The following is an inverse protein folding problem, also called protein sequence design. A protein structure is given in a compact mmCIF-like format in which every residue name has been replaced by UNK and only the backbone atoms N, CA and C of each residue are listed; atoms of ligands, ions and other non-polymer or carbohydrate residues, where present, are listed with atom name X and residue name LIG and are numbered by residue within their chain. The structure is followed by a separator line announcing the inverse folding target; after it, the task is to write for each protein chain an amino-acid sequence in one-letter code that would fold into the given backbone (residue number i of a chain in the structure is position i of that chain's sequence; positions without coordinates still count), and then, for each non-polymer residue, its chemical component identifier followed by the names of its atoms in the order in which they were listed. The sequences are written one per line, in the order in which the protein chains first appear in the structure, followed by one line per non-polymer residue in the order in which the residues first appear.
data_IF_206723014393
#
_entry.id   IF_206723014393
#
_cell.length_a   1.000
_cell.length_b   1.000
_cell.length_c   1.000
_cell.angle_alpha   90.00
_cell.angle_beta   90.00
_cell.angle_gamma   90.00
#
_symmetry.space_group_name_H-M   'P 1'
#
loop_
_entity.id
_entity.type
_entity.pdbx_description
1 polymer ?
#
# COMPACT_ATOMS: atom_id res chain seq x y z
N UNK A 1 -17.95 -4.17 1.02
CA UNK A 1 -17.00 -3.89 0.29
C UNK A 1 -17.57 -3.14 -1.01
N UNK A 2 -17.56 -1.82 -1.36
CA UNK A 2 -18.09 -0.77 -2.37
C UNK A 2 -17.26 -0.84 -3.53
N UNK A 3 -17.30 -1.58 -4.38
CA UNK A 3 -15.89 -1.36 -5.39
C UNK A 3 -16.16 -0.31 -6.04
N UNK A 4 -16.83 0.72 -6.37
CA UNK A 4 -16.90 2.04 -7.02
C UNK A 4 -16.31 2.75 -6.11
N UNK A 5 -15.50 2.89 -5.00
CA UNK A 5 -14.69 2.91 -3.93
C UNK A 5 -13.20 3.10 -3.73
N UNK A 6 -12.90 1.49 -4.86
CA UNK A 6 -11.01 1.50 -5.00
C UNK A 6 -10.48 2.13 -5.83
N UNK A 7 -9.57 2.61 -5.16
CA UNK A 7 -8.79 3.68 -6.01
C UNK A 7 -7.22 2.80 -7.11
N UNK A 8 -7.17 3.48 -7.83
CA UNK A 8 -5.74 3.12 -8.28
C UNK A 8 -4.97 3.84 -7.62
N UNK A 9 -3.42 3.84 -7.01
CA UNK A 9 -2.67 4.51 -7.10
C UNK A 9 -1.49 4.12 -7.24
N UNK A 10 -0.32 4.58 -6.92
CA UNK A 10 0.62 4.31 -7.02
C UNK A 10 1.20 4.05 -5.63
N UNK A 11 2.40 3.04 -5.52
CA UNK A 11 2.90 2.61 -4.40
C UNK A 11 3.02 3.47 -3.54
N UNK A 12 3.93 5.38 -3.82
CA UNK A 12 4.18 5.83 -2.66
C UNK A 12 2.93 6.90 -2.44
N UNK A 13 1.55 6.61 -2.84
CA UNK A 13 0.79 7.19 -2.64
C UNK A 13 -0.13 6.79 -1.57
N UNK A 14 0.13 5.09 -1.36
CA UNK A 14 -0.70 4.54 -0.28
C UNK A 14 -0.97 5.26 0.56
N UNK A 15 -2.38 5.33 1.52
CA UNK A 15 -2.49 5.92 2.80
C UNK A 15 -2.73 5.31 4.05
N UNK A 16 -2.45 5.87 5.31
CA UNK A 16 -2.80 5.19 6.12
C UNK A 16 -3.88 4.85 6.53
N UNK A 17 -5.26 4.35 6.96
CA UNK A 17 -6.24 3.96 6.99
C UNK A 17 -6.78 3.50 5.70
N UNK A 18 -6.06 3.08 4.52
CA UNK A 18 -6.51 2.62 3.70
C UNK A 18 -5.97 1.08 3.70
N UNK A 19 -6.61 0.24 2.78
CA UNK A 19 -6.59 -0.93 3.01
C UNK A 19 -6.05 -1.70 1.21
N UNK A 20 -5.47 -2.50 1.05
CA UNK A 20 -4.80 -2.54 -0.15
C UNK A 20 -5.71 -4.05 -0.65
N UNK A 21 -6.29 -3.95 -1.77
CA UNK A 21 -7.18 -4.57 -2.42
C UNK A 21 -6.47 -5.41 -3.90
N UNK A 22 -6.39 -6.35 -3.32
CA UNK A 22 -4.88 -7.55 -4.25
C UNK A 22 -5.91 -8.50 -5.45
N UNK A 23 -4.77 -8.99 -6.02
CA UNK A 23 -5.79 -9.15 -7.47
C UNK A 23 -7.01 -10.47 -7.49
N UNK A 24 -6.63 -11.40 -6.19
CA UNK A 24 -7.92 -12.01 -6.03
C UNK A 24 -8.94 -11.58 -5.07
N UNK A 25 -8.85 -9.80 -4.90
CA UNK A 25 -9.74 -9.74 -4.39
C UNK A 25 -9.82 -9.67 -2.37
N UNK A 26 -8.88 -10.28 -2.01
CA UNK A 26 -8.50 -10.11 -1.24
C UNK A 26 -7.89 -8.67 -0.68
N UNK A 27 -8.35 -8.47 0.63
CA UNK A 27 -8.01 -7.18 1.25
C UNK A 27 -6.83 -7.48 2.45
N UNK A 28 -5.75 -6.35 2.81
CA UNK A 28 -4.84 -6.60 3.42
C UNK A 28 -5.60 -5.88 4.71
N UNK A 29 -4.78 -5.97 6.16
CA UNK A 29 -5.39 -5.39 6.92
C UNK A 29 -5.27 -3.78 6.93
N UNK A 30 -5.38 -2.84 7.60
CA UNK A 30 -5.80 -1.44 7.71
C UNK A 30 -3.80 -1.08 7.80
N UNK A 31 -3.85 -0.43 6.88
CA UNK A 31 -2.34 0.63 7.10
C UNK A 31 -2.46 1.25 7.91
N UNK A 32 -1.59 1.21 8.50
CA UNK A 32 -0.99 2.23 9.99
C UNK A 32 -0.23 3.20 10.06
N UNK A 33 0.93 2.81 8.99
CA UNK A 33 1.52 3.81 8.04
C UNK A 33 2.45 3.29 6.82
N UNK A 34 2.77 4.54 6.22
CA UNK A 34 3.96 4.49 4.72
C UNK A 34 5.42 4.78 5.21
N UNK A 35 6.05 4.11 4.96
CA UNK A 35 7.58 5.10 5.06
C UNK A 35 8.17 4.69 3.40
N UNK A 36 9.12 5.65 3.09
CA UNK A 36 9.85 5.44 1.97
C UNK A 36 11.39 5.00 2.26
N UNK A 37 11.72 3.69 1.94
CA UNK A 37 12.75 3.43 2.05
C UNK A 37 14.10 2.82 0.58
N UNK A 38 15.24 3.27 0.54
CA UNK A 38 16.79 3.14 -0.08
C UNK A 38 17.37 4.56 -0.26
N UNK A 39 18.21 4.01 -1.06
CA UNK A 39 19.16 5.22 -1.31
C UNK A 39 19.56 5.83 -2.17
N UNK A 40 18.90 6.94 -2.39
CA UNK A 40 19.60 7.45 -3.74
C UNK A 40 20.87 7.88 -4.19
N UNK A 41 21.47 7.48 -3.59
CA UNK A 41 23.52 7.54 -4.29
C UNK A 41 23.32 6.02 -4.67
N UNK A 42 22.78 4.71 -4.21
CA UNK A 42 23.36 3.75 -4.87
C UNK A 42 22.10 3.36 -5.74
N UNK A 43 22.81 3.38 -7.34
CA UNK A 43 22.12 2.70 -8.21
C UNK A 43 21.99 1.60 -8.43
N UNK A 44 22.24 0.13 -7.91
CA UNK A 44 21.53 -1.13 -7.24
C UNK A 44 20.66 -0.95 -5.82
N UNK A 45 20.27 -0.07 -4.79
CA UNK A 45 19.24 0.19 -4.38
C UNK A 45 18.11 0.94 -4.57
N UNK A 46 17.10 0.01 -5.00
CA UNK A 46 16.01 -0.23 -5.68
C UNK A 46 14.98 0.87 -4.66
N UNK A 47 14.53 1.87 -4.77
CA UNK A 47 13.51 2.64 -4.46
C UNK A 47 12.42 1.96 -3.81
N UNK A 48 11.41 1.76 -2.61
CA UNK A 48 10.90 0.73 -1.89
C UNK A 48 9.45 1.36 -1.07
N UNK A 49 8.55 1.45 -1.44
CA UNK A 49 7.66 1.43 -0.07
C UNK A 49 7.28 0.83 0.75
N UNK A 50 7.60 1.13 2.61
CA UNK A 50 7.27 0.10 3.13
C UNK A 50 5.99 0.43 3.80
N UNK A 51 5.09 -0.80 3.68
CA UNK A 51 3.93 -0.49 4.51
C UNK A 51 3.34 -1.54 5.99
N UNK A 52 3.08 -0.49 6.89
CA UNK A 52 2.78 -1.13 7.94
C UNK A 52 1.22 -1.42 8.24
N UNK A 53 0.97 -2.53 8.75
CA UNK A 53 -0.50 -2.89 8.84
C UNK A 53 -1.20 -2.53 10.17
N UNK A 54 -1.53 -2.40 11.01
CA UNK A 54 -2.68 -2.63 12.08
C UNK A 54 -2.53 -4.18 13.33
N UNK A 55 -2.23 -4.86 12.05
CA UNK A 55 -2.44 -6.71 12.77
C UNK A 55 -0.72 -6.58 12.89
N UNK A 56 0.10 -5.22 13.25
CA UNK A 56 1.85 -5.82 13.26
C UNK A 56 2.43 -6.43 11.99
N UNK A 57 2.02 -6.77 10.86
CA UNK A 57 2.21 -7.30 9.39
C UNK A 57 3.00 -6.26 8.85
N UNK A 58 4.17 -6.14 7.92
CA UNK A 58 4.48 -5.53 7.04
C UNK A 58 4.68 -5.99 6.04
N UNK A 59 4.60 -5.29 4.74
CA UNK A 59 5.15 -5.88 3.25
C UNK A 59 5.93 -4.60 2.71
N UNK A 60 6.28 -5.01 1.55
CA UNK A 60 7.38 -3.84 0.48
C UNK A 60 6.60 -3.78 -0.71
N UNK A 61 6.62 -2.59 -1.53
CA UNK A 61 6.66 -2.83 -2.92
C UNK A 61 7.34 -1.70 -3.02
N UNK A 62 8.14 -1.88 -4.82
CA UNK A 62 8.97 -1.07 -5.27
C UNK A 62 8.25 -0.26 -5.41
N UNK A 63 8.83 0.94 -5.81
CA UNK A 63 8.17 2.17 -6.08
C UNK A 63 8.02 2.34 -7.42
N UNK A 64 7.02 3.18 -7.67
CA UNK A 64 5.91 3.33 -8.92
C UNK A 64 5.16 2.47 -9.41
N UNK A 65 5.02 1.39 -8.56
CA UNK A 65 3.73 0.15 -8.96
C UNK A 65 2.60 0.54 -8.90
N UNK A 66 1.60 0.01 -9.86
CA UNK A 66 0.31 0.48 -9.49
C UNK A 66 -0.33 -0.73 -8.53
N UNK A 67 -1.25 -0.22 -7.28
CA UNK A 67 -2.01 -1.10 -6.76
C UNK A 67 -2.97 -0.27 -6.79
N UNK A 68 -4.39 -1.03 -5.75
CA UNK A 68 -5.48 -0.83 -5.60
C UNK A 68 -6.01 -0.60 -4.02
N UNK A 69 -6.10 0.51 -4.09
CA UNK A 69 -6.32 0.76 -2.22
C UNK A 69 -8.08 0.77 -1.81
N UNK A 70 -8.74 0.97 -0.77
CA UNK A 70 -10.29 1.35 -0.35
C UNK A 70 -9.82 2.00 0.94
N UNK A 71 -10.62 3.03 1.33
CA UNK A 71 -11.07 3.00 2.98
C UNK A 71 -11.34 2.12 3.60
N UNK A 72 -10.81 1.79 4.97
CA UNK A 72 -10.86 0.92 6.32
C UNK A 72 -12.61 0.88 5.98
N UNK A 73 -13.57 1.69 6.29
CA UNK A 73 -14.74 1.78 6.61
C UNK A 73 -15.60 1.41 5.03
N UNK A 74 -15.14 1.77 4.20
CA UNK A 74 -15.99 1.49 2.30
C UNK A 74 -15.78 -0.03 2.09
N UNK A 75 -14.63 -0.72 3.17
CA UNK A 75 -14.23 -2.03 2.41
C UNK A 75 -14.67 -3.43 3.13
N UNK A 76 -15.99 -2.39 4.52
CA UNK A 76 -16.90 -3.45 5.01
C UNK A 76 -18.08 -4.06 3.95
#
# INVERSE_FOLDING_TARGET
MDESKIENVMSELLGEGYRIVRDNGELSPMIEWVDWAGDPDDEDDEERVEVNFADGTMESYPMGVQLRQIWHEDAE
#
